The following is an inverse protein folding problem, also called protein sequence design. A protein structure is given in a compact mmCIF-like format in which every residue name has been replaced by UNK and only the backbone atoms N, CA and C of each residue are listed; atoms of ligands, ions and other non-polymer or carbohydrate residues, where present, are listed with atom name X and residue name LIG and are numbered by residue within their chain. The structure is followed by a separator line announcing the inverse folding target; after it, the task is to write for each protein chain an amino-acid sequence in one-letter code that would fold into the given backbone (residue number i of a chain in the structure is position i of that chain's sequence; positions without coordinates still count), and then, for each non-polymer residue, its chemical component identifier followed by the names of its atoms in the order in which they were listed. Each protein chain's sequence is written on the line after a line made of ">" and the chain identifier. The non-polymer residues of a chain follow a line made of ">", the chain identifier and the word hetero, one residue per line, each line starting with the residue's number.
data_IF_434971960352
#
_entry.id   IF_434971960352
#
_cell.length_a   1.000
_cell.length_b   1.000
_cell.length_c   1.000
_cell.angle_alpha   90.00
_cell.angle_beta   90.00
_cell.angle_gamma   90.00
#
_symmetry.space_group_name_H-M   'P 1'
#
loop_
_entity.id
_entity.type
_entity.pdbx_description
1 polymer ?
#
# COMPACT_ATOMS: atom_id res chain seq x y z
N UNK A 1 12.52 -17.68 -15.19
CA UNK A 1 12.90 -16.52 -14.81
C UNK A 1 12.92 -15.94 -13.35
N UNK A 2 13.30 -16.76 -12.55
CA UNK A 2 13.87 -16.29 -10.62
C UNK A 2 14.62 -15.66 -11.48
N UNK A 3 15.27 -14.15 -10.63
CA UNK A 3 16.62 -13.32 -10.88
C UNK A 3 16.44 -12.57 -11.60
N UNK A 4 15.74 -11.72 -12.65
CA UNK A 4 15.44 -11.06 -13.02
C UNK A 4 16.14 -10.15 -12.43
N UNK A 5 17.52 -9.04 -12.92
CA UNK A 5 17.63 -7.73 -11.96
C UNK A 5 17.43 -6.51 -13.13
N UNK A 6 16.13 -6.00 -12.65
CA UNK A 6 15.77 -4.69 -13.36
C UNK A 6 16.52 -3.39 -13.37
N UNK A 7 15.77 -2.84 -14.51
CA UNK A 7 17.34 -1.56 -15.04
C UNK A 7 17.12 -0.31 -14.24
N UNK A 8 18.15 0.12 -13.85
CA UNK A 8 18.36 1.08 -13.05
C UNK A 8 17.48 2.71 -13.85
N UNK A 9 17.37 2.81 -14.98
CA UNK A 9 16.47 3.62 -16.01
C UNK A 9 15.90 3.08 -16.68
N UNK A 10 14.46 3.68 -17.01
CA UNK A 10 13.35 3.66 -18.32
C UNK A 10 14.20 3.39 -19.41
N UNK A 11 14.70 3.95 -20.14
CA UNK A 11 15.74 3.87 -20.94
C UNK A 11 15.79 2.84 -21.11
N UNK A 12 16.46 1.82 -20.38
CA UNK A 12 17.36 0.62 -20.05
C UNK A 12 16.59 -0.39 -20.23
N UNK A 13 15.48 -0.30 -20.51
CA UNK A 13 14.60 -1.54 -20.13
C UNK A 13 14.39 -2.49 -21.33
N UNK A 14 14.83 -3.49 -21.44
CA UNK A 14 14.90 -3.99 -22.50
C UNK A 14 13.73 -4.30 -23.14
N UNK A 15 13.34 -4.13 -24.76
CA UNK A 15 11.98 -4.12 -24.87
C UNK A 15 10.91 -5.45 -25.43
N UNK A 16 11.86 -6.51 -25.23
CA UNK A 16 11.21 -7.86 -24.59
C UNK A 16 10.70 -7.55 -23.54
N UNK A 17 10.72 -7.07 -22.30
CA UNK A 17 10.92 -7.19 -21.09
C UNK A 17 9.90 -6.31 -20.89
N UNK A 18 9.75 -5.22 -21.61
CA UNK A 18 8.75 -4.18 -21.71
C UNK A 18 7.28 -4.58 -22.57
N UNK A 19 7.38 -5.43 -22.98
CA UNK A 19 6.39 -5.82 -23.97
C UNK A 19 5.76 -7.31 -22.93
N UNK A 20 6.38 -7.95 -22.40
CA UNK A 20 6.16 -8.94 -21.29
C UNK A 20 5.07 -8.44 -20.41
N UNK A 21 5.95 -7.22 -19.75
CA UNK A 21 5.02 -6.31 -18.50
C UNK A 21 3.63 -5.57 -18.93
N UNK A 22 3.60 -4.97 -20.05
CA UNK A 22 2.69 -4.95 -20.65
C UNK A 22 1.70 -5.62 -20.92
N UNK A 23 2.08 -6.77 -21.18
CA UNK A 23 0.86 -8.08 -21.89
C UNK A 23 0.64 -8.99 -20.37
N UNK A 24 0.90 -8.05 -19.19
CA UNK A 24 0.82 -8.79 -18.31
C UNK A 24 1.58 -10.47 -17.55
N UNK A 25 2.13 -10.58 -18.91
CA UNK A 25 3.38 -11.71 -18.60
C UNK A 25 4.16 -12.04 -18.06
N UNK A 26 4.31 -10.68 -16.95
CA UNK A 26 5.65 -10.93 -16.30
C UNK A 26 5.48 -9.70 -15.23
N UNK A 27 5.96 -10.37 -14.40
CA UNK A 27 6.56 -9.13 -12.87
C UNK A 27 7.40 -8.16 -12.99
N UNK A 28 7.20 -6.73 -12.58
CA UNK A 28 8.26 -6.23 -12.53
C UNK A 28 9.31 -6.02 -10.96
N UNK A 29 10.30 -6.09 -11.17
CA UNK A 29 11.45 -6.21 -10.33
C UNK A 29 11.87 -5.26 -9.32
N UNK A 30 11.37 -4.17 -9.95
CA UNK A 30 12.14 -2.58 -9.17
C UNK A 30 11.27 -1.31 -9.48
N UNK A 31 11.06 0.19 -8.99
CA UNK A 31 10.96 0.59 -8.87
C UNK A 31 10.73 1.45 -10.95
N UNK A 32 11.60 1.43 -11.33
CA UNK A 32 11.90 1.59 -12.60
C UNK A 32 11.03 0.87 -13.49
N UNK A 33 10.61 -0.44 -13.80
CA UNK A 33 10.00 -0.77 -14.09
C UNK A 33 8.65 -0.84 -13.57
N UNK A 34 8.04 -0.93 -12.63
CA UNK A 34 6.97 -0.69 -12.20
C UNK A 34 6.49 0.70 -12.50
N UNK A 35 7.25 1.78 -12.82
CA UNK A 35 6.82 3.16 -13.78
C UNK A 35 7.02 3.07 -14.83
N UNK A 36 7.62 2.21 -15.68
CA UNK A 36 7.74 2.16 -17.26
C UNK A 36 6.30 0.98 -17.40
N UNK A 37 5.52 0.65 -16.94
CA UNK A 37 3.87 -0.48 -17.15
C UNK A 37 3.43 0.95 -18.30
N UNK A 38 2.79 0.26 -19.20
CA UNK A 38 1.59 0.97 -20.10
C UNK A 38 0.38 0.72 -19.53
N UNK A 39 0.08 1.69 -18.23
CA UNK A 39 -1.47 0.74 -17.96
C UNK A 39 -2.42 0.24 -18.78
N UNK A 40 -2.66 1.49 -19.71
CA UNK A 40 -3.49 1.31 -20.91
C UNK A 40 -3.44 0.48 -21.64
N UNK A 41 -2.38 -0.04 -22.13
CA UNK A 41 -1.87 -1.19 -23.21
C UNK A 41 -2.22 -2.60 -22.34
N UNK A 42 -1.45 -2.74 -20.98
CA UNK A 42 -2.05 -3.69 -19.62
C UNK A 42 -3.19 -4.14 -19.61
N UNK A 43 -4.48 -2.86 -19.46
CA UNK A 43 -5.37 -3.05 -19.31
C UNK A 43 -6.07 -3.52 -20.58
N UNK A 44 -5.67 -3.19 -21.54
CA UNK A 44 -6.70 -4.08 -23.26
C UNK A 44 -5.94 -5.20 -22.95
N UNK A 45 -5.03 -5.30 -22.94
CA UNK A 45 -4.50 -7.27 -22.51
C UNK A 45 -5.38 -7.74 -21.93
N UNK A 46 -5.63 -7.03 -20.17
CA UNK A 46 -6.08 -7.85 -19.26
C UNK A 46 -8.01 -7.94 -20.09
N UNK A 47 -8.53 -6.85 -20.57
CA UNK A 47 -10.05 -7.07 -20.88
C UNK A 47 -9.66 -7.94 -22.24
N UNK A 48 -8.62 -8.63 -22.80
CA UNK A 48 -8.83 -9.22 -24.01
C UNK A 48 -9.00 -11.06 -22.94
N UNK A 49 -8.01 -10.71 -22.43
CA UNK A 49 -8.10 -11.93 -21.18
C UNK A 49 -9.21 -12.45 -20.65
N UNK A 50 -10.00 -11.79 -20.00
CA UNK A 50 -11.09 -11.60 -19.55
C UNK A 50 -12.22 -12.02 -20.27
N UNK A 51 -12.12 -11.29 -21.50
CA UNK A 51 -13.45 -11.71 -22.36
C UNK A 51 -14.03 -10.66 -22.35
N UNK A 52 -13.84 -9.11 -21.87
CA UNK A 52 -14.55 -7.68 -21.79
C UNK A 52 -14.07 -6.75 -22.22
N UNK A 53 -13.47 -7.07 -23.79
CA UNK A 53 -13.20 -6.18 -24.44
C UNK A 53 -14.48 -4.87 -25.03
N UNK A 54 -15.75 -5.74 -24.87
CA UNK A 54 -17.21 -4.58 -25.23
C UNK A 54 -16.57 -3.75 -23.97
N UNK A 55 -16.47 -3.81 -23.06
CA UNK A 55 -16.28 -2.75 -21.46
C UNK A 55 -15.16 -1.71 -21.69
N UNK A 56 -14.15 -2.00 -22.82
CA UNK A 56 -13.08 -0.92 -22.92
C UNK A 56 -13.22 0.40 -22.71
N UNK A 57 -14.98 1.10 -23.15
CA UNK A 57 -15.12 2.37 -22.99
C UNK A 57 -15.24 2.81 -21.87
N UNK A 58 -16.06 2.03 -20.97
CA UNK A 58 -15.96 2.56 -19.40
C UNK A 58 -14.42 2.93 -18.80
N UNK A 59 -13.67 1.94 -19.31
CA UNK A 59 -12.12 2.55 -18.65
C UNK A 59 -11.42 3.47 -18.87
N UNK A 60 -11.62 3.19 -20.71
CA UNK A 60 -11.33 4.64 -21.17
C UNK A 60 -11.96 6.10 -21.10
N UNK A 61 -12.92 5.80 -21.04
CA UNK A 61 -14.15 7.33 -20.09
C UNK A 61 -13.55 7.86 -18.90
N UNK A 62 -13.09 6.74 -17.99
CA UNK A 62 -12.34 7.33 -16.57
C UNK A 62 -11.30 7.70 -16.36
N UNK A 63 -9.91 6.94 -17.24
CA UNK A 63 -9.01 7.34 -17.80
C UNK A 63 -8.31 8.85 -18.51
N UNK A 64 -9.65 8.92 -19.56
CA UNK A 64 -9.40 10.41 -20.33
C UNK A 64 -9.85 11.52 -19.35
N UNK A 65 -10.44 11.32 -18.04
CA UNK A 65 -10.94 12.52 -17.47
C UNK A 65 -9.57 12.85 -16.35
N UNK A 66 -9.00 11.43 -16.06
CA UNK A 66 -7.10 12.24 -15.84
C UNK A 66 -6.78 13.48 -16.48
N UNK A 67 -6.44 14.66 -15.55
CA UNK A 67 -5.66 15.62 -16.08
C UNK A 67 -4.14 15.12 -15.41
N UNK A 68 -3.69 14.57 -15.57
CA UNK A 68 -2.57 13.52 -15.48
C UNK A 68 -2.65 11.90 -15.60
N UNK A 69 -1.60 11.58 -16.73
CA UNK A 69 -1.84 10.32 -16.66
C UNK A 69 -0.43 9.52 -15.97
N UNK A 70 -0.34 9.78 -14.88
CA UNK A 70 0.52 9.15 -14.01
C UNK A 70 0.18 8.28 -13.44
N UNK A 71 0.74 7.03 -12.59
CA UNK A 71 0.70 5.83 -12.63
C UNK A 71 -0.42 5.63 -11.08
N UNK A 72 0.06 6.65 -10.14
CA UNK A 72 -0.80 7.05 -8.67
C UNK A 72 -2.15 7.61 -8.86
N UNK A 73 -2.37 8.01 -10.31
CA UNK A 73 -3.73 8.77 -10.00
C UNK A 73 -4.83 7.21 -11.56
N UNK A 74 -3.74 6.51 -12.46
CA UNK A 74 -4.47 5.71 -13.01
C UNK A 74 -4.88 4.74 -12.16
N UNK A 75 -4.25 4.03 -11.42
CA UNK A 75 -4.73 2.78 -10.86
C UNK A 75 -5.99 3.30 -10.22
N UNK A 76 -6.17 4.06 -9.33
CA UNK A 76 -7.28 4.41 -8.47
C UNK A 76 -8.78 4.74 -9.81
N UNK A 77 -8.33 5.03 -10.60
CA UNK A 77 -9.23 5.30 -11.92
C UNK A 77 -9.78 4.19 -12.42
N UNK A 78 -9.00 3.12 -13.20
CA UNK A 78 -8.57 1.66 -13.61
C UNK A 78 -9.77 1.01 -12.04
N UNK A 79 -9.40 1.33 -11.18
CA UNK A 79 -10.24 -0.17 -10.08
C UNK A 79 -11.97 1.02 -9.79
N UNK A 80 -11.87 2.50 -10.16
CA UNK A 80 -13.11 3.06 -10.10
C UNK A 80 -14.14 1.76 -11.32
N UNK A 81 -13.28 2.57 -12.81
CA UNK A 81 -14.09 1.01 -13.95
C UNK A 81 -14.52 0.23 -13.63
N UNK A 82 -13.58 -0.84 -12.89
CA UNK A 82 -13.85 -2.40 -12.88
C UNK A 82 -15.11 -2.42 -11.70
N UNK A 83 -15.15 -1.47 -10.62
CA UNK A 83 -16.75 -1.75 -9.99
C UNK A 83 -17.80 -0.99 -11.09
N UNK A 84 -17.50 -0.41 -11.82
CA UNK A 84 -18.45 -0.03 -12.74
C UNK A 84 -19.03 -1.24 -13.91
N UNK A 85 -18.01 -1.93 -14.40
CA UNK A 85 -18.03 -3.49 -14.87
C UNK A 85 -18.81 -4.19 -14.17
N UNK A 86 -18.39 -4.80 -12.99
CA UNK A 86 -18.68 -5.74 -11.81
C UNK A 86 -19.96 -5.59 -12.22
N UNK A 87 -20.84 -4.12 -11.64
CA UNK A 87 -22.51 -4.18 -11.58
C UNK A 87 -22.99 -4.45 -12.40
N UNK A 88 -22.44 -4.65 -13.79
CA UNK A 88 -23.05 -5.90 -14.70
C UNK A 88 -22.82 -7.15 -15.32
N UNK A 89 -22.12 -7.41 -14.28
CA UNK A 89 -22.00 -8.86 -14.17
C UNK A 89 -22.92 -9.59 -13.12
N UNK A 90 -22.30 -10.76 -13.36
CA UNK A 90 -23.48 -11.91 -12.37
C UNK A 90 -22.24 -12.15 -11.53
N UNK A 91 -23.01 -12.55 -10.09
CA UNK A 91 -22.39 -12.65 -8.89
C UNK A 91 -20.73 -13.19 -9.24
N UNK A 92 -20.97 -14.69 -9.72
CA UNK A 92 -20.12 -15.93 -9.84
C UNK A 92 -18.90 -15.11 -10.74
N UNK A 93 -19.41 -14.74 -11.99
CA UNK A 93 -18.74 -13.46 -12.78
C UNK A 93 -17.67 -12.55 -12.26
N UNK A 94 -18.47 -11.74 -11.26
CA UNK A 94 -17.40 -11.13 -10.53
C UNK A 94 -16.21 -11.51 -9.50
N UNK A 95 -16.77 -12.59 -9.22
CA UNK A 95 -15.86 -13.36 -7.65
C UNK A 95 -14.70 -13.72 -9.45
N UNK A 96 -15.16 -14.81 -10.17
CA UNK A 96 -14.30 -15.41 -11.25
C UNK A 96 -12.96 -14.25 -11.24
N UNK A 97 -13.86 -13.19 -11.72
CA UNK A 97 -12.62 -11.46 -12.18
C UNK A 97 -11.86 -11.15 -11.59
N UNK A 98 -12.54 -11.32 -9.99
CA UNK A 98 -11.79 -10.82 -8.95
C UNK A 98 -10.91 -11.49 -8.59
N UNK A 99 -10.72 -12.87 -8.27
CA UNK A 99 -9.68 -13.99 -8.02
C UNK A 99 -8.45 -13.89 -8.98
N UNK A 100 -9.25 -13.66 -10.26
CA UNK A 100 -8.42 -14.02 -11.20
C UNK A 100 -7.16 -12.71 -10.93
N UNK A 101 -7.50 -11.64 -11.03
CA UNK A 101 -6.87 -10.02 -11.08
C UNK A 101 -5.85 -9.99 -9.40
N UNK A 102 -6.75 -10.75 -8.71
CA UNK A 102 -6.20 -11.45 -7.38
C UNK A 102 -4.90 -11.83 -7.11
N UNK A 103 -4.62 -12.82 -8.18
CA UNK A 103 -3.77 -14.33 -8.24
C UNK A 103 -2.89 -13.79 -9.30
N UNK A 104 -3.28 -12.50 -10.19
CA UNK A 104 -2.79 -12.78 -11.36
C UNK A 104 -1.05 -12.39 -11.37
N UNK A 105 -0.30 -12.61 -12.50
CA UNK A 105 1.41 -12.67 -12.50
C UNK A 105 1.62 -11.21 -12.34
N UNK A 106 1.19 -10.53 -13.46
CA UNK A 106 1.19 -9.16 -12.89
C UNK A 106 0.89 -8.77 -11.72
N UNK A 107 1.89 -8.26 -11.05
CA UNK A 107 1.63 -6.83 -9.62
C UNK A 107 1.44 -5.90 -9.71
N UNK A 108 1.05 -5.24 -11.27
CA UNK A 108 0.01 -3.65 -11.45
C UNK A 108 -1.47 -4.15 -11.38
N UNK A 109 -1.94 -5.59 -11.93
CA UNK A 109 -2.99 -6.02 -12.22
C UNK A 109 -3.35 -6.24 -10.78
N UNK A 110 -2.68 -6.84 -9.81
CA UNK A 110 -3.19 -7.08 -8.56
C UNK A 110 -3.10 -5.50 -7.83
N UNK A 111 -2.18 -4.45 -8.04
CA UNK A 111 -2.86 -3.38 -7.87
C UNK A 111 -3.90 -2.71 -7.92
N UNK A 112 -4.73 -3.18 -9.29
CA UNK A 112 -6.03 -2.77 -9.41
C UNK A 112 -6.74 -3.67 -8.42
N UNK A 113 -6.93 -4.42 -8.42
CA UNK A 113 -7.49 -5.76 -7.22
C UNK A 113 -7.50 -5.05 -5.88
N UNK A 114 -6.48 -4.75 -5.41
CA UNK A 114 -6.56 -3.97 -4.02
C UNK A 114 -7.29 -2.38 -3.86
N UNK A 115 -6.86 -1.79 -4.77
CA UNK A 115 -7.77 -0.43 -5.11
C UNK A 115 -9.10 -0.57 -4.81
N UNK A 116 -9.31 -1.88 -5.60
CA UNK A 116 -11.40 -2.07 -5.64
C UNK A 116 -11.36 -2.44 -4.17
N UNK A 117 -11.12 -3.23 -3.74
CA UNK A 117 -11.36 -3.58 -2.46
C UNK A 117 -11.78 -2.09 -1.22
N UNK A 118 -10.51 -1.26 -1.88
CA UNK A 118 -9.93 0.18 -0.85
C UNK A 118 -10.99 0.96 -1.32
N UNK A 119 -11.48 1.36 -2.00
CA UNK A 119 -12.54 2.50 -2.80
C UNK A 119 -14.13 1.47 -2.52
N UNK A 120 -14.61 0.56 -2.87
CA UNK A 120 -15.65 -0.07 -3.01
C UNK A 120 -16.46 0.69 -1.80
N UNK A 121 -17.55 1.16 -1.92
CA UNK A 121 -18.39 2.12 -0.86
C UNK A 121 -19.20 1.01 -0.28
N UNK A 122 -19.70 -0.37 -0.62
CA UNK A 122 -20.39 -1.13 -0.09
C UNK A 122 -19.78 -1.89 0.97
N UNK A 123 -18.40 -2.21 1.13
CA UNK A 123 -17.69 -3.12 2.27
C UNK A 123 -17.35 -1.63 3.36
N UNK A 124 -17.43 -2.77 4.44
CA UNK A 124 -17.25 -1.95 5.75
C UNK A 124 -15.78 -1.75 5.86
N UNK A 125 -15.22 -1.20 6.91
CA UNK A 125 -14.02 -1.02 7.40
C UNK A 125 -13.01 -2.32 7.37
N UNK A 126 -13.64 -3.42 8.30
CA UNK A 126 -13.56 -4.53 8.71
C UNK A 126 -13.49 -5.40 7.38
N UNK A 127 -14.68 -5.37 6.36
CA UNK A 127 -14.66 -6.29 5.12
C UNK A 127 -13.71 -5.91 4.68
N UNK A 128 -13.06 -4.24 4.03
CA UNK A 128 -12.01 -3.45 3.64
C UNK A 128 -10.85 -4.43 3.86
N UNK A 129 -10.26 -4.13 5.82
CA UNK A 129 -9.17 -4.54 5.86
C UNK A 129 -9.31 -6.84 5.59
N UNK A 130 -10.08 -7.65 5.31
CA UNK A 130 -10.08 -8.38 5.55
C UNK A 130 -9.71 -9.04 3.92
N UNK A 131 -10.66 -8.01 3.17
CA UNK A 131 -9.86 -7.95 1.89
C UNK A 131 -8.84 -7.78 1.26
N UNK A 132 -8.22 -6.91 1.80
CA UNK A 132 -6.61 -6.16 1.40
C UNK A 132 -5.88 -7.05 1.98
N UNK A 133 -6.04 -7.85 3.02
CA UNK A 133 -4.92 -9.06 3.65
C UNK A 133 -3.62 -9.41 2.63
N UNK A 134 -4.38 -10.17 1.74
CA UNK A 134 -3.43 -11.02 1.20
C UNK A 134 -2.85 -10.35 -0.18
N UNK A 135 -3.14 -8.58 0.22
CA UNK A 135 -2.07 -7.42 -0.94
C UNK A 135 -1.26 -6.97 -0.23
N UNK A 136 -1.49 -6.63 1.18
CA UNK A 136 -0.62 -6.55 2.20
C UNK A 136 0.73 -7.47 2.76
N UNK A 137 0.06 -9.00 2.18
CA UNK A 137 1.18 -9.51 2.36
C UNK A 137 1.95 -10.16 1.65
N UNK A 138 1.59 -9.72 0.01
CA UNK A 138 2.07 -10.16 -1.50
C UNK A 138 3.68 -9.89 -1.55
N UNK A 139 4.28 -10.68 -2.01
CA UNK A 139 5.73 -10.73 -2.16
C UNK A 139 6.12 -9.49 -3.04
N UNK A 140 5.79 -8.91 -3.54
CA UNK A 140 5.91 -7.99 -4.43
C UNK A 140 5.61 -6.27 -4.00
N UNK A 141 6.55 -5.51 -3.79
CA UNK A 141 6.64 -4.11 -2.81
C UNK A 141 5.27 -3.37 -3.81
N UNK A 142 5.40 -3.31 -4.79
CA UNK A 142 4.27 -2.30 -5.21
C UNK A 142 3.12 -2.53 -4.80
N UNK A 143 2.93 -3.40 -4.82
CA UNK A 143 1.37 -4.18 -4.40
C UNK A 143 1.20 -4.13 -3.09
N UNK A 144 2.18 -4.29 -1.82
CA UNK A 144 2.35 -3.73 -0.65
C UNK A 144 1.74 -2.11 -0.29
N UNK A 145 3.01 -1.29 -0.97
CA UNK A 145 2.29 -0.28 -1.59
C UNK A 145 0.93 0.62 -1.40
N UNK A 146 0.97 -0.28 -2.39
CA UNK A 146 -0.65 -0.13 -2.88
C UNK A 146 -1.81 -0.01 -2.10
N UNK A 147 -1.75 -1.42 -1.39
CA UNK A 147 -2.63 -1.77 -0.59
C UNK A 147 -3.26 -1.36 0.81
N UNK A 148 -1.90 -0.62 1.52
CA UNK A 148 -1.93 0.28 2.69
C UNK A 148 -2.99 1.55 2.01
N UNK A 149 -2.11 1.85 1.35
CA UNK A 149 -2.68 3.28 0.66
C UNK A 149 -4.11 2.98 -0.08
N UNK A 150 -4.89 2.22 -0.65
CA UNK A 150 -6.14 2.09 -0.79
C UNK A 150 -7.24 1.81 0.35
N UNK A 151 -6.58 1.92 0.93
CA UNK A 151 -7.68 1.50 2.58
C UNK A 151 -7.58 2.82 3.46
N UNK A 152 -6.84 3.25 3.06
CA UNK A 152 -6.47 4.30 4.09
C UNK A 152 -7.23 5.42 4.38
N UNK A 153 -7.58 6.13 3.23
CA UNK A 153 -8.53 6.54 3.64
C UNK A 153 -10.32 6.20 4.04
N UNK A 154 -10.71 5.31 4.10
CA UNK A 154 -11.46 4.58 5.10
C UNK A 154 -11.39 4.43 6.40
N UNK A 155 -10.28 3.89 6.50
CA UNK A 155 -9.43 3.95 8.06
C UNK A 155 -9.59 5.46 8.63
N UNK A 156 -8.93 6.57 7.61
CA UNK A 156 -8.58 7.78 8.47
C UNK A 156 -10.07 8.43 8.87
N UNK A 157 -10.79 7.94 7.91
CA UNK A 157 -12.20 8.54 8.30
C UNK A 157 -13.17 8.19 9.56
N UNK A 158 -12.14 6.29 10.19
CA UNK A 158 -13.10 5.94 10.97
C UNK A 158 -12.20 5.29 11.92
N UNK A 159 -11.11 6.16 12.22
CA UNK A 159 -9.47 6.14 12.94
C UNK A 159 -9.94 5.08 14.36
N UNK A 160 -10.74 5.76 15.25
CA UNK A 160 -10.92 4.47 15.85
C UNK A 160 -10.99 3.06 16.02
N UNK A 161 -12.48 2.88 15.33
CA UNK A 161 -12.39 1.73 14.53
C UNK A 161 -11.18 1.13 14.00
N UNK A 162 -11.12 1.49 13.00
CA UNK A 162 -9.16 1.07 12.29
C UNK A 162 -8.27 1.12 13.26
N UNK A 163 -8.12 1.68 14.31
CA UNK A 163 -6.86 1.20 15.15
C UNK A 163 -7.33 0.13 15.62
N UNK A 164 -8.30 -0.28 16.45
CA UNK A 164 -8.72 -1.44 16.97
C UNK A 164 -8.45 -2.35 16.14
N UNK A 165 -9.07 -2.33 15.05
CA UNK A 165 -8.71 -3.66 13.89
C UNK A 165 -7.82 -3.86 13.64
N UNK A 166 -6.86 -2.82 13.78
CA UNK A 166 -5.23 -3.03 13.59
C UNK A 166 -4.18 -3.59 14.77
N UNK A 167 -4.86 -3.87 16.11
CA UNK A 167 -4.26 -4.61 17.28
C UNK A 167 -3.78 -6.11 16.65
N UNK A 168 -4.64 -6.80 16.32
CA UNK A 168 -4.33 -8.14 15.94
C UNK A 168 -3.16 -8.07 14.54
N UNK A 169 -3.32 -6.95 13.93
CA UNK A 169 -2.28 -7.21 12.42
C UNK A 169 -0.56 -6.91 13.12
N UNK A 170 -0.90 -5.68 14.17
CA UNK A 170 0.55 -5.47 14.49
C UNK A 170 1.57 -6.31 15.39
N UNK A 171 0.37 -7.76 15.54
CA UNK A 171 1.07 -9.01 16.36
C UNK A 171 0.88 -10.23 15.72
N UNK A 172 0.82 -10.14 14.19
CA UNK A 172 0.57 -11.15 12.98
C UNK A 172 1.92 -11.86 13.13
N UNK A 173 2.13 -12.79 12.14
CA UNK A 173 3.45 -13.48 12.17
C UNK A 173 4.22 -13.27 10.64
N UNK A 174 3.27 -12.33 9.93
CA UNK A 174 4.02 -11.96 8.74
C UNK A 174 4.06 -10.45 8.86
N UNK A 175 5.89 -10.38 8.75
CA UNK A 175 6.45 -9.27 8.70
C UNK A 175 5.73 -7.98 7.97
N UNK A 176 5.51 -8.62 6.56
CA UNK A 176 4.18 -7.27 5.35
C UNK A 176 3.12 -7.01 6.88
N UNK A 177 2.22 -8.16 6.98
CA UNK A 177 1.36 -7.51 8.00
C UNK A 177 1.41 -6.88 9.07
N UNK A 178 2.27 -6.97 9.64
CA UNK A 178 2.59 -5.69 10.91
C UNK A 178 3.36 -4.70 10.06
N UNK A 179 3.68 -4.63 9.09
CA UNK A 179 4.33 -3.56 8.46
C UNK A 179 2.99 -2.52 7.93
N UNK A 180 2.17 -2.88 7.19
CA UNK A 180 1.34 -2.60 6.51
C UNK A 180 0.69 -1.69 7.68
N UNK A 181 0.23 -2.47 8.84
CA UNK A 181 -0.81 -1.75 9.97
C UNK A 181 -0.13 -0.53 10.49
N UNK A 182 1.28 -0.20 10.62
CA UNK A 182 2.10 0.89 10.99
C UNK A 182 1.95 1.81 9.85
N UNK A 183 2.35 0.89 8.68
CA UNK A 183 2.26 1.93 7.27
C UNK A 183 1.09 3.52 7.27
N UNK A 184 0.02 2.07 7.30
CA UNK A 184 -1.28 2.39 6.90
C UNK A 184 -1.75 3.66 7.86
N UNK A 185 -1.32 3.54 9.23
CA UNK A 185 -1.82 4.82 10.29
C UNK A 185 -0.54 5.81 10.04
N UNK A 186 0.63 5.94 9.07
CA UNK A 186 1.26 7.33 9.44
C UNK A 186 0.65 8.35 9.34
N UNK A 187 0.77 9.23 10.07
CA UNK A 187 0.24 10.69 10.43
C UNK A 187 0.51 12.12 9.17
N UNK A 188 1.58 11.75 8.86
CA UNK A 188 1.95 12.93 7.87
C UNK A 188 3.16 12.15 6.79
N UNK A 189 2.34 10.80 6.25
CA UNK A 189 2.99 10.04 4.67
C UNK A 189 3.12 11.11 4.03
N UNK A 190 4.66 11.35 3.08
CA UNK A 190 5.18 11.66 2.46
C UNK A 190 4.33 10.96 0.95
N UNK A 191 3.31 10.22 0.77
CA UNK A 191 3.12 9.37 -0.32
C UNK A 191 1.31 9.30 -0.25
N UNK A 192 0.59 10.03 0.76
CA UNK A 192 -0.62 10.16 1.24
C UNK A 192 -1.37 11.13 1.78
N UNK A 193 -2.55 11.31 1.99
CA UNK A 193 -2.82 12.21 2.69
C UNK A 193 -2.95 12.15 4.18
N UNK A 194 -2.41 13.56 5.03
CA UNK A 194 -2.42 13.32 6.44
C UNK A 194 -3.42 12.97 6.84
N UNK A 195 -3.26 12.66 8.50
CA UNK A 195 -4.35 12.13 9.10
C UNK A 195 -3.95 12.97 10.22
N UNK A 196 -5.10 14.24 10.24
CA UNK A 196 -5.30 15.68 11.35
C UNK A 196 -5.17 14.85 12.67
N UNK A 197 -6.11 13.97 12.98
CA UNK A 197 -5.99 13.00 14.28
C UNK A 197 -5.14 12.41 14.73
N UNK A 198 -4.21 12.01 14.34
CA UNK A 198 -3.05 11.30 14.68
C UNK A 198 -1.70 12.29 14.87
N UNK A 199 -2.29 13.70 14.25
CA UNK A 199 -0.91 14.85 13.98
C UNK A 199 -1.32 15.11 15.48
N UNK A 200 -2.60 15.42 16.03
CA UNK A 200 -2.97 15.96 16.92
C UNK A 200 -2.57 15.00 18.58
N UNK A 201 -3.27 13.73 17.96
CA UNK A 201 -3.20 12.91 19.45
C UNK A 201 -2.67 11.73 18.99
N UNK A 202 -1.22 11.66 18.71
CA UNK A 202 -0.31 10.16 18.49
C UNK A 202 -0.18 9.53 19.31
N UNK A 203 -0.52 9.85 20.62
CA UNK A 203 -0.97 8.88 21.30
C UNK A 203 -1.78 7.59 21.53
N UNK A 204 -3.43 8.07 20.51
CA UNK A 204 -4.05 6.86 19.89
C UNK A 204 -3.18 5.76 19.05
N UNK A 205 -2.22 6.02 18.77
CA UNK A 205 -1.35 5.04 17.91
C UNK A 205 -0.37 4.17 18.95
N UNK A 206 -0.12 4.78 19.97
CA UNK A 206 0.70 4.27 20.83
C UNK A 206 0.68 2.54 21.10
N UNK A 207 -0.62 2.60 21.91
CA UNK A 207 -0.70 0.62 21.86
C UNK A 207 -0.35 -0.09 20.57
N UNK A 208 -0.77 0.36 19.27
CA UNK A 208 0.09 -0.14 18.45
C UNK A 208 1.62 -0.07 18.09
N UNK A 209 1.88 0.45 18.22
CA UNK A 209 3.83 0.78 18.06
C UNK A 209 4.38 0.09 19.08
N UNK A 210 3.99 0.29 19.89
CA UNK A 210 4.49 -0.31 21.22
C UNK A 210 4.57 -1.98 21.13
N UNK A 211 3.18 -2.58 20.45
CA UNK A 211 3.44 -4.18 20.28
C UNK A 211 4.72 -4.34 18.84
N UNK A 212 5.06 -3.52 18.50
CA UNK A 212 6.35 -3.71 17.19
C UNK A 212 7.55 -3.06 17.99
N UNK A 213 7.60 -2.25 18.98
CA UNK A 213 8.56 -1.44 19.57
C UNK A 213 10.02 -2.12 19.49
N UNK A 214 10.31 -3.49 19.04
CA UNK A 214 11.45 -4.56 18.98
C UNK A 214 11.05 -4.77 18.08
N UNK A 215 10.47 -4.98 16.98
CA UNK A 215 10.35 -6.15 15.85
C UNK A 215 11.41 -6.73 15.21
N UNK A 216 11.41 -7.92 14.99
CA UNK A 216 12.71 -8.46 14.55
C UNK A 216 13.16 -8.17 13.01
N UNK A 217 12.01 -7.64 12.41
CA UNK A 217 12.04 -7.64 10.74
C UNK A 217 12.62 -6.20 10.55
N UNK A 218 13.51 -5.71 10.02
CA UNK A 218 14.21 -4.26 9.38
C UNK A 218 12.84 -3.82 9.13
N UNK A 219 12.01 -4.07 7.85
CA UNK A 219 10.86 -3.75 7.22
C UNK A 219 9.77 -3.14 8.00
N UNK A 220 9.45 -3.71 9.54
CA UNK A 220 8.52 -3.23 10.28
C UNK A 220 9.35 -1.72 11.32
N UNK A 221 10.90 -2.01 11.95
CA UNK A 221 11.43 -1.12 12.45
C UNK A 221 11.15 0.09 11.35
N UNK A 222 11.58 0.07 10.13
CA UNK A 222 11.52 1.13 9.08
C UNK A 222 10.49 1.64 9.25
N UNK A 223 9.39 1.22 9.43
CA UNK A 223 7.75 1.57 9.51
C UNK A 223 7.93 2.44 10.52
N UNK A 224 8.01 1.88 11.67
CA UNK A 224 7.84 2.75 12.93
C UNK A 224 8.89 3.61 13.19
N UNK A 225 10.33 3.77 12.76
CA UNK A 225 10.82 4.76 12.58
C UNK A 225 9.94 5.75 11.99
N UNK A 226 9.93 5.46 10.85
CA UNK A 226 9.24 6.45 9.97
C UNK A 226 7.96 7.03 10.41
N UNK A 227 7.45 6.34 11.50
CA UNK A 227 5.63 6.74 11.79
C UNK A 227 6.23 7.45 13.20
N UNK A 228 7.07 7.47 13.74
CA UNK A 228 7.90 8.46 14.93
C UNK A 228 8.05 9.65 14.61
N UNK A 229 8.88 9.60 13.23
CA UNK A 229 9.26 10.42 13.02
C UNK A 229 8.49 11.88 12.02
N UNK A 230 7.40 11.32 12.07
CA UNK A 230 6.48 12.21 11.00
C UNK A 230 5.68 12.62 12.32
N UNK A 231 5.31 11.60 13.54
CA UNK A 231 5.34 12.32 14.89
C UNK A 231 5.55 13.32 15.20
N UNK A 232 6.87 13.57 15.11
CA UNK A 232 7.32 14.16 15.98
C UNK A 232 7.86 15.62 15.20
N UNK A 233 7.24 16.02 13.82
CA UNK A 233 7.58 17.29 13.25
C UNK A 233 6.05 18.30 13.65
N UNK A 234 5.04 17.33 14.88
CA UNK A 234 4.36 18.25 15.67
C UNK A 234 4.55 18.03 16.84
N UNK A 235 4.47 16.79 17.56
CA UNK A 235 4.47 16.32 18.75
C UNK A 235 6.42 15.95 18.90
N UNK A 236 7.28 16.98 18.83
CA UNK A 236 8.41 16.71 19.15
C UNK A 236 8.94 16.23 20.73
N UNK A 237 8.28 16.68 21.71
CA UNK A 237 8.45 16.35 23.34
C UNK A 237 7.95 14.93 23.28
N UNK A 238 6.79 14.53 23.02
CA UNK A 238 6.41 13.03 23.01
C UNK A 238 6.64 12.06 22.38
N UNK A 239 7.47 12.44 21.41
CA UNK A 239 8.39 11.07 20.45
C UNK A 239 9.65 11.07 21.34
N UNK A 240 9.88 12.08 22.19
CA UNK A 240 11.53 11.81 22.91
C UNK A 240 11.04 10.88 23.91
N UNK A 241 9.87 11.51 25.07
CA UNK A 241 9.25 11.16 25.93
C UNK A 241 9.38 9.39 25.66
N UNK A 242 8.65 9.06 24.30
CA UNK A 242 8.30 7.24 23.98
C UNK A 242 9.84 6.80 23.68
N UNK A 243 10.49 7.78 23.02
CA UNK A 243 12.29 6.98 22.91
C UNK A 243 12.66 6.57 23.77
N UNK A 244 12.68 7.77 24.83
CA UNK A 244 13.25 7.91 26.08
C UNK A 244 12.99 6.28 27.16
N UNK A 245 11.36 6.11 27.17
CA UNK A 245 10.77 5.32 28.09
C UNK A 245 10.86 3.84 27.38
N UNK A 246 10.98 3.63 26.14
CA UNK A 246 11.66 2.25 25.25
C UNK A 246 12.85 2.22 25.36
N UNK A 247 13.96 3.06 25.79
CA UNK A 247 15.40 2.83 25.84
C UNK A 247 15.57 2.40 27.08
N UNK A 248 14.67 2.62 28.12
CA UNK A 248 14.31 2.03 29.40
C UNK A 248 14.39 0.86 29.55
N UNK A 249 13.20 0.38 28.71
CA UNK A 249 12.66 -1.08 29.40
C UNK A 249 12.90 -2.05 28.17
N UNK A 250 13.33 -1.52 26.82
CA UNK A 250 14.58 -2.86 25.88
C UNK A 250 15.77 -2.36 25.41
N UNK A 251 16.72 -3.04 25.79
CA UNK A 251 18.19 -3.14 25.47
C UNK A 251 18.36 -3.52 24.11
N UNK A 252 17.69 -4.17 23.18
CA UNK A 252 17.89 -4.40 22.31
C UNK A 252 18.28 -4.29 20.95
N UNK A 253 18.80 -4.51 19.76
CA UNK A 253 19.54 -3.60 18.87
C UNK A 253 18.59 -2.99 18.09
N UNK A 254 17.75 -3.86 17.78
CA UNK A 254 15.96 -3.62 17.05
C UNK A 254 15.74 -1.90 17.71
N UNK A 255 15.13 -2.10 19.06
CA UNK A 255 14.92 -0.75 19.73
C UNK A 255 15.17 0.75 19.33
N UNK A 256 16.92 0.28 20.01
CA UNK A 256 17.98 1.30 19.52
C UNK A 256 17.72 1.69 18.10
N UNK A 257 17.47 0.55 17.06
CA UNK A 257 17.43 0.96 15.49
C UNK A 257 16.55 1.95 15.67
N UNK A 258 15.19 1.26 15.76
CA UNK A 258 13.75 2.22 15.84
C UNK A 258 14.30 3.71 16.25
N UNK A 259 14.60 3.58 17.38
CA UNK A 259 14.64 4.92 18.13
C UNK A 259 15.86 6.15 17.49
N UNK A 260 16.76 5.41 17.22
CA UNK A 260 18.32 6.39 16.43
C UNK A 260 17.36 6.86 15.06
N UNK A 261 16.12 5.98 14.56
CA UNK A 261 15.69 6.20 13.20
C UNK A 261 14.88 7.17 13.37
N UNK A 262 13.66 7.13 14.70
CA UNK A 262 12.19 8.13 15.05
C UNK A 262 13.18 9.51 14.94
N UNK A 263 14.05 9.61 15.48
CA UNK A 263 14.82 11.20 15.90
C UNK A 263 15.85 11.98 15.21
N UNK A 264 15.59 11.35 13.80
CA UNK A 264 16.75 11.75 12.70
C UNK A 264 16.13 13.33 12.21
N UNK A 265 15.27 13.68 12.34
CA UNK A 265 14.76 15.23 11.99
C UNK A 265 15.05 16.02 13.05
N UNK A 266 15.16 15.66 14.42
CA UNK A 266 15.30 16.38 15.96
C UNK A 266 16.39 16.79 16.18
N UNK A 267 17.47 15.66 15.80
CA UNK A 267 18.89 15.83 15.85
C UNK A 267 19.62 17.00 14.65
N UNK A 268 18.83 17.09 13.69
CA UNK A 268 19.34 18.23 12.78
C UNK A 268 18.90 19.49 12.48
N UNK A 269 18.30 20.05 14.14
CA UNK A 269 17.62 21.32 14.21
C UNK A 269 18.75 21.73 15.36
N UNK A 270 19.58 21.07 15.80
CA UNK A 270 20.78 21.12 17.14
C UNK A 270 22.25 21.71 16.15
#
# INVERSE_FOLDING_TARGET
>A
MLHRKGARKGSDIPNDVLQLLQQGRLETVNLTEWLAVDHVVLLQNTLDEFGLQRSSDVFMTELNQLKEKKIMKMIPAIARAWLHVFEQQAIEERIRIFDAMASHLSDSIRCWAAYIIGIDPRLSVKEKLAGIRPFAADSHFGVREIAWMAVRESISLQLLEGLALLDSWVRDEDANIRRFAIELIRPQGVWAKHIPELKEHPELALPLLEAVQSDPAKYVQDSVGNWLNDASKTNPEWVLQVCNAWLMISDTKETKRIVTRAQRSLNKEK
#
